data_IF_205139186205
#
_entry.id   IF_205139186205
#
_cell.length_a   1.000
_cell.length_b   1.000
_cell.length_c   1.000
_cell.angle_alpha   90.00
_cell.angle_beta   90.00
_cell.angle_gamma   90.00
#
_symmetry.space_group_name_H-M   'P 1'
#
loop_
_entity.id
_entity.type
_entity.pdbx_description
1 polymer ?
#
# COMPACT_ATOMS: atom_id res chain seq x y z
N UNK A 1 19.05 8.34 -5.88
CA UNK A 1 17.52 9.52 -6.18
C UNK A 1 16.87 9.91 -5.10
N UNK A 2 16.74 10.57 -4.55
CA UNK A 2 15.36 11.49 -3.37
C UNK A 2 14.32 10.59 -3.23
N UNK A 3 13.98 9.73 -2.36
CA UNK A 3 12.92 8.73 -2.22
C UNK A 3 11.39 9.44 -2.53
N UNK A 4 10.68 8.90 -3.08
CA UNK A 4 9.11 10.02 -3.80
C UNK A 4 8.72 9.33 -2.19
N UNK A 5 8.31 10.40 -1.67
CA UNK A 5 7.32 10.32 -0.55
C UNK A 5 6.04 9.62 -0.87
N UNK A 6 5.79 8.66 -0.05
CA UNK A 6 4.23 7.56 -0.33
C UNK A 6 3.19 8.72 -0.26
N UNK A 7 2.16 8.79 -1.36
CA UNK A 7 0.41 10.18 -1.37
C UNK A 7 0.27 9.25 0.69
N UNK A 8 -0.26 10.74 1.17
CA UNK A 8 -0.75 10.26 2.75
C UNK A 8 -1.98 9.27 2.44
N UNK A 9 -3.18 9.45 1.41
CA UNK A 9 -4.34 8.35 0.95
C UNK A 9 -3.27 7.51 1.31
N UNK A 10 -2.42 6.82 0.65
CA UNK A 10 -2.05 5.32 0.38
C UNK A 10 -1.57 4.64 2.02
N UNK A 11 -0.89 5.61 2.41
CA UNK A 11 -0.45 5.36 4.05
C UNK A 11 -1.79 4.90 4.86
N UNK A 12 -2.89 5.48 4.77
CA UNK A 12 -4.04 5.36 5.60
C UNK A 12 -5.06 4.08 4.99
N UNK A 13 -4.43 4.22 3.47
CA UNK A 13 -5.43 2.61 2.58
C UNK A 13 -4.22 1.29 3.37
N UNK A 14 -3.22 1.56 3.31
CA UNK A 14 -2.25 0.41 3.78
C UNK A 14 -2.41 0.23 5.24
N UNK A 15 -2.26 1.14 5.92
CA UNK A 15 -2.33 0.99 7.69
C UNK A 15 -3.67 0.17 7.95
N UNK A 16 -5.35 0.53 7.24
CA UNK A 16 -6.42 -0.11 7.88
C UNK A 16 -6.15 -1.53 7.04
N UNK A 17 -5.84 -1.85 5.30
CA UNK A 17 -5.12 -2.95 5.24
C UNK A 17 -4.38 -4.02 5.88
N UNK A 18 -3.15 -3.71 6.44
CA UNK A 18 -2.66 -4.23 7.65
C UNK A 18 -3.75 -4.49 8.91
N UNK A 19 -4.19 -3.74 9.52
CA UNK A 19 -4.70 -3.71 10.72
C UNK A 19 -5.55 -4.51 11.24
N UNK A 20 -6.25 -4.99 9.51
CA UNK A 20 -7.33 -6.01 9.48
C UNK A 20 -7.03 -6.92 8.77
N UNK A 21 -5.78 -7.63 8.56
CA UNK A 21 -5.49 -8.97 7.94
C UNK A 21 -5.45 -8.57 6.51
N UNK A 22 -5.92 -7.35 5.80
CA UNK A 22 -6.55 -8.16 4.18
C UNK A 22 -5.59 -7.80 2.81
N UNK A 23 -6.09 -8.32 2.21
CA UNK A 23 -5.42 -8.38 0.84
C UNK A 23 -5.79 -6.92 0.09
N UNK A 24 -5.29 -6.04 -0.31
CA UNK A 24 -5.21 -4.75 -0.79
C UNK A 24 -5.15 -5.57 -2.50
N UNK A 25 -6.23 -5.15 -3.22
CA UNK A 25 -6.69 -5.37 -4.62
C UNK A 25 -6.28 -4.03 -5.30
N UNK A 26 -5.25 -3.94 -6.07
CA UNK A 26 -5.04 -2.51 -6.83
C UNK A 26 -4.16 -2.65 -7.70
N UNK A 27 -3.98 -1.53 -8.41
CA UNK A 27 -3.08 -1.50 -9.87
C UNK A 27 -2.16 -0.32 -9.37
N UNK A 28 -2.86 0.15 -8.36
CA UNK A 28 -1.61 0.92 -8.22
C UNK A 28 0.17 0.76 -7.50
N UNK A 29 1.40 0.75 -8.04
CA UNK A 29 2.23 0.75 -7.70
C UNK A 29 2.75 1.11 -6.70
N UNK A 30 2.45 2.34 -6.13
CA UNK A 30 2.82 3.03 -4.83
C UNK A 30 2.58 1.78 -3.69
N UNK A 31 1.85 0.67 -3.63
CA UNK A 31 1.77 0.51 -2.69
C UNK A 31 2.68 -0.82 -3.00
N UNK A 32 3.07 -1.51 -3.83
CA UNK A 32 4.21 -2.12 -4.23
C UNK A 32 5.66 -1.74 -2.88
N UNK A 33 5.75 -0.54 -2.56
CA UNK A 33 6.85 0.02 -2.18
C UNK A 33 6.51 0.07 -0.11
N UNK A 34 5.44 -0.45 0.24
CA UNK A 34 4.85 -0.80 1.39
C UNK A 34 5.22 -2.03 2.41
N UNK A 35 6.43 -2.30 2.81
CA UNK A 35 6.34 -3.54 3.67
C UNK A 35 4.80 -4.09 4.54
N UNK A 36 4.77 -5.31 4.40
CA UNK A 36 4.37 -6.15 5.37
C UNK A 36 2.39 -5.91 4.83
N UNK A 37 2.24 -5.28 3.71
CA UNK A 37 1.06 -5.36 2.78
C UNK A 37 1.18 -6.20 1.73
N UNK A 38 -0.52 -6.91 1.92
CA UNK A 38 -0.30 -7.77 1.07
C UNK A 38 -1.28 -7.48 -0.25
N UNK A 39 -1.01 -7.64 -0.90
CA UNK A 39 -1.63 -7.30 -2.48
C UNK A 39 -1.79 -8.34 -3.50
N UNK A 40 -3.01 -7.86 -4.00
CA UNK A 40 -2.94 -8.72 -5.34
C UNK A 40 -3.67 -7.73 -6.80
N UNK A 41 -3.18 -8.28 -7.65
CA UNK A 41 -3.31 -7.31 -8.67
C UNK A 41 -4.68 -7.36 -9.58
N UNK A 42 -5.15 -6.17 -9.73
CA UNK A 42 -6.42 -6.20 -10.39
C UNK A 42 -6.26 -6.55 -11.90
#
# INVERSE_FOLDING_TARGET
>A
MRGRPIPENDIWIAALAIEHELTLVTRDAHFEEIEQLDIEAW
#
